data_IF_685600455843
#
_entry.id   IF_685600455843
#
_cell.length_a   1.000
_cell.length_b   1.000
_cell.length_c   1.000
_cell.angle_alpha   90.00
_cell.angle_beta   90.00
_cell.angle_gamma   90.00
#
_symmetry.space_group_name_H-M   'P 1'
#
loop_
_entity.id
_entity.type
_entity.pdbx_description
1 polymer ?
#
# COMPACT_ATOMS: atom_id res chain seq x y z
N UNK A 1 -4.15 -0.09 -2.03
CA UNK A 1 -5.05 0.96 -1.38
C UNK A 1 -4.11 2.36 -1.88
N UNK A 2 -2.80 2.55 -1.28
CA UNK A 2 -1.74 3.65 -1.96
C UNK A 2 -2.27 4.22 -3.10
N UNK A 3 -1.80 3.24 -4.14
CA UNK A 3 -1.68 3.00 -6.06
C UNK A 3 -2.84 4.00 -6.18
N UNK A 4 -4.27 3.61 -5.92
CA UNK A 4 -5.35 3.63 -6.21
C UNK A 4 -5.74 5.20 -5.99
N UNK A 5 -5.67 5.91 -4.44
CA UNK A 5 -5.40 7.04 -4.09
C UNK A 5 -4.45 8.19 -4.57
N UNK A 6 -3.74 7.60 -5.21
CA UNK A 6 -2.64 8.46 -5.61
C UNK A 6 -2.83 8.71 -7.20
N UNK A 7 -3.93 8.12 -8.12
CA UNK A 7 -4.46 8.36 -9.07
C UNK A 7 -5.95 9.05 -8.90
N UNK A 8 -6.69 8.96 -7.29
CA UNK A 8 -7.51 9.95 -7.21
C UNK A 8 -7.21 11.59 -6.91
N UNK A 9 -5.55 11.32 -6.06
CA UNK A 9 -5.42 12.55 -5.57
C UNK A 9 -4.58 13.47 -7.05
N UNK A 10 -4.30 12.80 -8.11
CA UNK A 10 -3.60 13.20 -9.61
C UNK A 10 -4.88 13.89 -10.19
N UNK A 11 -6.34 13.40 -10.01
CA UNK A 11 -7.70 13.59 -10.46
C UNK A 11 -8.43 15.14 -10.08
N UNK A 12 -7.70 15.09 -8.55
CA UNK A 12 -8.49 16.66 -7.86
C UNK A 12 -7.32 17.99 -7.42
N UNK A 13 -8.07 18.94 -7.83
CA UNK A 13 -7.44 19.95 -7.51
C UNK A 13 -7.41 20.26 -6.31
N UNK A 14 -8.24 20.08 -5.19
CA UNK A 14 -8.20 20.40 -3.74
C UNK A 14 -8.02 19.13 -2.48
N UNK A 15 -6.84 18.18 -3.31
CA UNK A 15 -5.81 17.30 -3.25
C UNK A 15 -4.57 17.91 -1.58
N UNK A 16 -4.72 17.45 -0.47
CA UNK A 16 -3.95 17.97 0.49
C UNK A 16 -2.52 17.44 1.12
N UNK A 17 -3.03 15.92 1.36
CA UNK A 17 -1.90 14.74 1.74
C UNK A 17 -2.48 13.76 1.81
N UNK A 18 -1.42 12.50 1.61
CA UNK A 18 -1.66 11.17 1.54
C UNK A 18 -0.94 10.28 2.85
N UNK A 19 -2.18 9.86 3.42
CA UNK A 19 -2.05 8.86 4.29
C UNK A 19 -0.87 7.92 3.94
N UNK A 20 0.27 7.23 4.60
CA UNK A 20 0.96 6.23 4.07
C UNK A 20 1.53 5.29 5.99
N UNK A 21 1.03 4.14 5.20
CA UNK A 21 1.64 3.07 6.63
C UNK A 21 3.18 2.22 6.30
N UNK A 22 3.60 2.87 5.21
CA UNK A 22 4.95 1.62 4.62
C UNK A 22 5.98 1.13 5.44
N UNK A 23 5.72 2.02 6.53
CA UNK A 23 6.79 1.50 7.55
C UNK A 23 6.09 0.39 9.03
N UNK A 24 5.44 0.32 8.92
CA UNK A 24 4.31 -0.40 9.74
C UNK A 24 4.12 -2.33 8.83
N UNK A 25 4.58 -2.23 7.48
CA UNK A 25 4.09 -3.50 6.57
C UNK A 25 5.02 -4.34 7.22
N UNK A 26 4.65 -5.87 6.92
CA UNK A 26 5.21 -6.85 7.15
C UNK A 26 6.38 -6.79 5.55
N UNK A 27 7.89 -7.65 6.19
CA UNK A 27 8.42 -7.70 5.35
C UNK A 27 7.70 -8.27 3.64
N UNK A 28 7.30 -9.32 3.83
CA UNK A 28 6.70 -9.85 2.83
C UNK A 28 5.59 -8.52 1.95
N UNK A 29 4.98 -7.65 1.72
CA UNK A 29 3.86 -7.33 1.85
C UNK A 29 4.13 -6.44 0.45
N UNK A 30 5.59 -5.89 -0.11
CA UNK A 30 5.73 -5.50 -1.19
C UNK A 30 5.98 -6.64 -1.96
N UNK A 31 6.25 -7.97 -1.71
CA UNK A 31 6.02 -8.93 -2.50
C UNK A 31 4.85 -9.44 -2.91
N UNK A 32 3.70 -9.04 -2.44
CA UNK A 32 2.11 -9.35 -2.58
C UNK A 32 1.74 -8.77 -3.87
N UNK A 33 2.18 -7.45 -3.76
CA UNK A 33 2.14 -5.99 -4.77
C UNK A 33 3.38 -5.71 -5.69
N UNK A 34 3.02 -5.90 -6.86
CA UNK A 34 4.51 -5.65 -7.56
C UNK A 34 3.98 -4.10 -8.20
N UNK A 35 4.84 -2.77 -8.04
CA UNK A 35 4.76 -1.56 -8.84
C UNK A 35 3.95 -0.94 -8.18
N UNK A 36 4.06 -1.09 -6.48
CA UNK A 36 3.31 0.07 -5.54
C UNK A 36 4.38 0.99 -5.60
N UNK A 37 3.95 2.07 -5.52
CA UNK A 37 4.66 3.42 -5.52
C UNK A 37 5.16 3.63 -4.06
N UNK A 38 6.25 4.20 -4.27
CA UNK A 38 7.52 4.38 -2.74
C UNK A 38 6.84 5.91 -2.69
N UNK A 39 7.34 6.28 -1.20
CA UNK A 39 7.64 7.59 -0.57
C UNK A 39 8.73 7.95 -1.19
N UNK A 40 9.15 8.71 -1.50
CA UNK A 40 10.74 9.48 -1.69
C UNK A 40 10.16 10.72 -1.31
N UNK A 41 11.56 11.21 -0.49
CA UNK A 41 10.91 12.76 -0.32
C UNK A 41 9.67 13.08 0.65
N UNK A 42 9.20 12.70 1.10
CA UNK A 42 7.63 12.47 1.84
C UNK A 42 6.78 13.12 0.38
N UNK A 43 6.88 12.22 -0.72
CA UNK A 43 6.27 12.51 -1.57
C UNK A 43 5.81 11.03 -2.48
N UNK A 44 4.74 10.66 -3.11
CA UNK A 44 4.44 9.60 -3.58
C UNK A 44 4.28 10.12 -4.94
N UNK A 45 4.84 9.30 -6.42
CA UNK A 45 4.96 10.11 -7.48
C UNK A 45 3.75 8.75 -8.15
N UNK A 46 2.68 9.23 -8.62
CA UNK A 46 1.87 8.14 -9.84
C UNK A 46 2.12 7.84 -10.84
N UNK A 47 2.39 6.22 -11.11
CA UNK A 47 2.66 5.54 -12.05
C UNK A 47 2.06 5.65 -13.79
N UNK A 48 2.86 6.18 -14.19
CA UNK A 48 2.97 6.05 -15.84
C UNK A 48 1.93 4.51 -16.47
N UNK A 49 2.17 3.29 -15.29
CA UNK A 49 1.58 2.35 -16.16
C UNK A 49 -0.11 2.01 -16.48
N UNK A 50 -0.30 1.54 -17.09
CA UNK A 50 -1.76 1.39 -17.62
C UNK A 50 -2.92 1.05 -16.19
N UNK A 51 -4.01 1.31 -15.66
CA UNK A 51 -4.62 1.09 -14.92
C UNK A 51 -4.45 1.24 -13.78
N UNK A 52 -4.48 0.80 -12.66
CA UNK A 52 -4.09 0.77 -11.28
C UNK A 52 -2.22 1.61 -11.18
N UNK A 53 -1.74 0.59 -12.01
CA UNK A 53 -0.21 0.41 -11.89
C UNK A 53 0.47 -0.33 -10.91
N UNK A 54 -0.34 -1.60 -10.43
CA UNK A 54 0.25 -2.45 -9.56
C UNK A 54 -0.23 -3.74 -10.06
N UNK A 55 0.21 -4.92 -9.95
CA UNK A 55 -0.17 -6.31 -10.16
C UNK A 55 -0.10 -6.76 -8.87
N UNK A 56 -1.15 -7.74 -8.77
CA UNK A 56 -1.25 -8.80 -7.89
C UNK A 56 -0.15 -9.89 -8.01
N UNK A 57 0.65 -10.45 -6.72
CA UNK A 57 1.37 -11.54 -6.97
C UNK A 57 0.70 -12.65 -6.71
N UNK A 58 -0.37 -13.25 -6.93
CA UNK A 58 -0.96 -14.40 -6.63
C UNK A 58 -0.50 -15.61 -5.85
N UNK A 59 0.62 -15.80 -6.52
CA UNK A 59 1.40 -16.90 -5.65
C UNK A 59 1.83 -16.87 -4.26
N UNK A 60 2.52 -15.55 -4.24
CA UNK A 60 2.98 -14.68 -3.16
C UNK A 60 1.99 -14.65 -1.74
N UNK A 61 1.02 -13.62 -2.36
CA UNK A 61 -0.19 -13.77 -1.51
C UNK A 61 -0.74 -15.39 -0.94
N UNK A 62 -1.18 -16.54 -1.95
CA UNK A 62 -1.44 -17.60 -1.15
C UNK A 62 -0.60 -18.21 -0.30
N UNK A 63 0.83 -17.27 -0.38
CA UNK A 63 1.65 -18.25 1.13
C UNK A 63 1.59 -17.59 2.15
N UNK A 64 0.73 -16.52 2.26
CA UNK A 64 0.34 -16.00 3.53
C UNK A 64 -1.24 -15.44 3.77
N UNK A 65 -2.03 -16.48 4.35
CA UNK A 65 -3.13 -16.88 4.12
C UNK A 65 -4.12 -15.84 5.11
N UNK A 66 -4.87 -15.40 5.03
CA UNK A 66 -5.61 -14.52 6.79
C UNK A 66 -5.43 -16.04 7.90
N UNK A 67 -4.87 -15.53 8.96
CA UNK A 67 -5.00 -15.82 9.89
C UNK A 67 -5.96 -15.50 11.44
N UNK A 68 -5.57 -16.36 12.30
CA UNK A 68 -6.50 -15.53 13.74
C UNK A 68 -5.69 -14.51 13.89
N UNK A 69 -4.63 -14.27 13.66
CA UNK A 69 -3.63 -12.74 14.26
C UNK A 69 -3.50 -12.03 12.75
N UNK A 70 -4.41 -11.95 11.87
CA UNK A 70 -4.36 -11.45 10.50
C UNK A 70 -5.26 -10.05 10.64
N UNK A 71 -4.88 -9.28 11.91
CA UNK A 71 -5.58 -8.17 12.20
C UNK A 71 -4.91 -7.45 12.89
N UNK A 72 -5.50 -5.88 12.44
CA UNK A 72 -4.43 -4.87 12.99
C UNK A 72 -5.18 -4.55 14.74
N UNK A 73 -4.45 -5.24 15.68
CA UNK A 73 -4.78 -4.69 17.02
C UNK A 73 -4.53 -3.60 17.96
N UNK A 74 -5.06 -2.21 16.91
CA UNK A 74 -5.20 -1.29 17.43
C UNK A 74 -5.20 -0.78 18.71
N UNK A 75 -5.49 -0.97 19.71
CA UNK A 75 -6.13 -0.76 21.13
C UNK A 75 -4.90 -1.82 22.12
N UNK A 76 -4.07 -2.46 21.76
CA UNK A 76 -3.49 -3.04 22.74
C UNK A 76 -1.79 -3.05 21.96
N UNK A 77 -1.17 -2.67 23.31
CA UNK A 77 -0.01 -2.70 23.00
C UNK A 77 1.22 -3.46 22.09
N UNK A 78 2.00 -2.68 21.40
CA UNK A 78 2.64 -3.65 20.50
C UNK A 78 1.76 -3.61 18.54
N UNK A 79 0.68 -2.82 18.77
CA UNK A 79 0.13 -2.95 17.29
C UNK A 79 0.91 -2.01 16.23
N UNK A 80 1.52 -1.00 16.56
CA UNK A 80 2.67 -0.60 16.15
C UNK A 80 3.64 -1.36 15.22
#
# INVERSE_FOLDING_TARGET
>A
NTALNAHLHAAMPNFMLQECFDDFLVPWARDVFVGVPEVRDGYIAPTDAPGVGVELNEEEAARHPYGDDGFIRLFEPGWE
#
